data_IF_081755183106
#
_entry.id   IF_081755183106
#
_cell.length_a   1.000
_cell.length_b   1.000
_cell.length_c   1.000
_cell.angle_alpha   90.00
_cell.angle_beta   90.00
_cell.angle_gamma   90.00
#
_symmetry.space_group_name_H-M   'P 1'
#
loop_
_entity.id
_entity.type
_entity.pdbx_description
1 polymer ?
#
# COMPACT_ATOMS: atom_id res chain seq x y z
N UNK A 1 0.25 9.98 14.55
CA UNK A 1 0.40 8.95 14.69
C UNK A 1 -1.67 8.92 14.05
N UNK A 2 -1.75 8.39 12.87
CA UNK A 2 -3.63 8.62 12.47
C UNK A 2 -3.66 7.02 11.98
N UNK A 3 -4.64 6.01 13.00
CA UNK A 3 -5.01 5.23 13.02
C UNK A 3 -5.35 4.16 12.15
N UNK A 4 -4.90 3.19 12.05
CA UNK A 4 -5.29 1.92 10.94
C UNK A 4 -6.45 2.03 11.82
N UNK A 5 -7.78 2.13 11.17
CA UNK A 5 -9.02 1.69 10.66
C UNK A 5 -8.95 1.16 9.65
N UNK A 6 -8.70 0.16 9.12
CA UNK A 6 -8.98 -0.79 8.21
C UNK A 6 -10.44 -0.62 7.96
N UNK A 7 -10.99 0.32 7.41
CA UNK A 7 -12.78 -0.55 7.11
C UNK A 7 -12.78 -1.35 5.90
N UNK A 8 -13.79 -2.52 7.02
CA UNK A 8 -14.03 -3.81 6.47
C UNK A 8 -14.76 -3.53 5.22
N UNK A 9 -15.02 -2.57 4.49
CA UNK A 9 -15.69 -2.57 3.26
C UNK A 9 -14.54 -2.72 1.99
N UNK A 10 -13.07 -2.42 2.68
CA UNK A 10 -12.13 -2.02 1.67
C UNK A 10 -11.41 -3.26 1.63
N UNK A 11 -11.49 -4.18 2.51
CA UNK A 11 -11.53 -5.54 1.92
C UNK A 11 -12.27 -6.00 1.45
N UNK A 12 -13.49 -6.30 1.55
CA UNK A 12 -14.78 -7.12 0.88
C UNK A 12 -14.65 -6.54 -0.57
N UNK A 13 -13.93 -5.28 -0.86
CA UNK A 13 -14.02 -5.02 -2.47
C UNK A 13 -13.00 -5.49 -3.14
N UNK A 14 -11.55 -6.03 -2.22
CA UNK A 14 -10.70 -6.46 -3.11
C UNK A 14 -10.89 -7.75 -2.90
N UNK A 15 -11.34 -8.68 -1.76
CA UNK A 15 -12.12 -10.27 -2.02
C UNK A 15 -12.83 -10.42 -3.25
N UNK A 16 -13.74 -9.51 -4.05
CA UNK A 16 -14.01 -9.57 -5.34
C UNK A 16 -13.41 -9.77 -6.08
N UNK A 17 -12.01 -9.33 -6.08
CA UNK A 17 -11.03 -9.07 -7.67
C UNK A 17 -10.16 -10.24 -7.17
N UNK A 18 -10.88 -11.17 -6.59
CA UNK A 18 -9.68 -12.80 -6.28
C UNK A 18 -9.13 -13.37 -7.41
N UNK A 19 -9.12 -12.71 -8.79
CA UNK A 19 -8.63 -13.76 -9.88
C UNK A 19 -6.85 -13.11 -10.41
N UNK A 20 -6.72 -11.30 -9.32
CA UNK A 20 -5.95 -11.06 -9.35
C UNK A 20 -4.71 -11.22 -8.56
N UNK A 21 -3.72 -11.59 -9.07
CA UNK A 21 -2.56 -12.23 -8.19
C UNK A 21 -2.14 -11.38 -7.10
N UNK A 22 -2.03 -10.32 -7.00
CA UNK A 22 -1.86 -9.27 -5.71
C UNK A 22 -3.03 -9.73 -4.89
N UNK A 23 -4.29 -10.01 -5.03
CA UNK A 23 -5.35 -10.20 -4.27
C UNK A 23 -5.09 -11.48 -3.47
N UNK A 24 -5.28 -12.45 -4.53
CA UNK A 24 -4.32 -13.55 -4.12
C UNK A 24 -3.71 -14.27 -2.95
N UNK A 25 -2.25 -13.46 -3.27
CA UNK A 25 -1.31 -13.86 -2.35
C UNK A 25 -1.22 -12.40 -1.09
N UNK A 26 -2.58 -11.81 -0.91
CA UNK A 26 -2.43 -10.38 -0.11
C UNK A 26 -1.17 -9.28 -0.03
N UNK A 27 -1.07 -9.51 -1.16
CA UNK A 27 0.09 -8.00 -1.72
C UNK A 27 -0.93 -6.96 -1.92
N UNK A 28 -1.85 -6.44 -0.83
CA UNK A 28 -2.18 -5.07 -0.97
C UNK A 28 -1.66 -4.03 0.39
N UNK A 29 -1.21 -2.99 -0.08
CA UNK A 29 -0.37 -2.51 0.79
C UNK A 29 -1.48 -0.98 0.83
N UNK A 30 -1.10 -0.24 2.12
CA UNK A 30 -2.19 1.12 2.02
C UNK A 30 -0.66 1.95 2.36
N UNK A 31 -1.14 3.22 1.27
CA UNK A 31 0.32 4.25 1.33
C UNK A 31 -0.64 5.47 1.98
N UNK A 32 -0.17 6.30 2.51
CA UNK A 32 -0.25 7.40 2.86
C UNK A 32 -0.39 8.42 1.63
N UNK A 33 -1.18 8.91 1.25
CA UNK A 33 -1.22 9.47 0.23
C UNK A 33 -0.85 10.74 -0.11
N UNK A 34 -0.90 11.80 1.38
CA UNK A 34 -0.51 12.75 1.36
C UNK A 34 1.54 12.41 1.29
N UNK A 35 1.98 11.52 0.84
CA UNK A 35 3.35 11.49 1.04
C UNK A 35 3.32 11.02 -0.84
N UNK A 36 2.87 10.74 -1.57
CA UNK A 36 2.83 10.90 -3.19
C UNK A 36 2.27 11.94 -3.35
N UNK A 37 1.12 12.42 -2.94
CA UNK A 37 0.15 13.23 -3.96
C UNK A 37 0.56 14.78 -4.22
N UNK A 38 1.26 14.94 -3.07
CA UNK A 38 2.20 16.39 -2.77
C UNK A 38 3.64 16.09 -3.75
N UNK A 39 4.37 17.14 -4.42
CA UNK A 39 5.53 17.02 -4.73
C UNK A 39 6.13 17.98 -3.92
N UNK A 40 6.08 17.28 -3.01
CA UNK A 40 7.30 17.66 -1.28
C UNK A 40 8.97 17.01 -1.37
N UNK A 41 9.68 17.80 -0.60
CA UNK A 41 10.69 17.00 0.13
C UNK A 41 10.87 15.24 0.82
N UNK A 42 9.41 15.17 0.87
CA UNK A 42 9.49 13.78 1.63
C UNK A 42 8.92 12.76 0.81
N UNK A 43 8.94 13.05 -0.80
CA UNK A 43 8.63 11.95 -1.93
C UNK A 43 9.98 11.11 -1.81
N UNK A 44 11.42 11.05 -1.15
CA UNK A 44 12.05 10.43 -1.04
C UNK A 44 11.41 9.12 -0.09
N UNK A 45 10.74 9.40 1.20
CA UNK A 45 10.29 8.37 1.91
C UNK A 45 9.27 7.12 1.63
N UNK A 46 8.83 8.04 0.02
CA UNK A 46 7.69 7.41 -0.14
C UNK A 46 8.11 6.55 -1.21
N UNK A 47 9.31 6.49 -1.88
CA UNK A 47 9.80 5.94 -2.54
C UNK A 47 10.54 4.84 -2.21
N UNK A 48 10.98 5.32 -0.57
CA UNK A 48 12.23 4.27 0.02
C UNK A 48 11.10 3.30 0.52
N UNK A 49 9.65 3.49 0.73
CA UNK A 49 8.33 2.94 1.23
C UNK A 49 8.18 1.75 0.34
N UNK A 50 8.11 2.45 -1.01
CA UNK A 50 7.55 1.63 -2.48
C UNK A 50 8.68 0.87 -2.65
N UNK A 51 10.00 1.20 -2.53
CA UNK A 51 10.97 0.30 -2.69
C UNK A 51 10.64 -1.10 -1.94
N UNK A 52 10.92 -1.16 -0.82
CA UNK A 52 10.18 -2.03 0.56
C UNK A 52 9.28 -2.91 0.19
N UNK A 53 7.90 -2.24 -0.85
CA UNK A 53 6.78 -3.19 -0.60
C UNK A 53 7.24 -3.55 -2.11
N UNK A 54 7.49 -3.43 -3.11
CA UNK A 54 8.24 -4.05 -4.06
C UNK A 54 9.53 -4.97 -4.30
N UNK A 55 10.29 -4.78 -3.43
CA UNK A 55 11.52 -5.52 -3.26
C UNK A 55 11.25 -6.29 -1.76
N UNK A 56 10.46 -7.07 -1.32
CA UNK A 56 10.53 -7.63 -0.03
C UNK A 56 11.64 -8.72 0.40
N UNK A 57 12.42 -9.12 -0.58
CA UNK A 57 13.23 -10.17 -0.70
C UNK A 57 14.77 -9.14 -0.68
N UNK A 58 14.91 -8.02 -0.70
CA UNK A 58 15.89 -7.02 0.06
C UNK A 58 15.82 -6.29 1.03
N UNK A 59 15.69 -7.32 2.39
CA UNK A 59 16.09 -6.72 3.38
C UNK A 59 17.48 -6.70 4.17
#
# INVERSE_FOLDING_TARGET
MSGNTESPAKKIFWEKLGTIPAVKNGKIYSIDTDLISRASPRIVDAIEQMARLFHPEIK
#
